data_IF_691473529419
#
_entry.id   IF_691473529419
#
_cell.length_a   1.000
_cell.length_b   1.000
_cell.length_c   1.000
_cell.angle_alpha   90.00
_cell.angle_beta   90.00
_cell.angle_gamma   90.00
#
_symmetry.space_group_name_H-M   'P 1'
#
loop_
_entity.id
_entity.type
_entity.pdbx_description
1 polymer ?
#
# COMPACT_ATOMS: atom_id res chain seq x y z
N UNK A 1 4.70 9.63 6.53
CA UNK A 1 4.20 8.66 7.78
C UNK A 1 4.36 10.29 9.16
N UNK A 2 5.55 10.45 8.69
CA UNK A 2 6.09 11.47 9.67
C UNK A 2 5.31 12.44 10.52
N UNK A 3 4.14 13.02 9.69
CA UNK A 3 3.24 13.78 10.65
C UNK A 3 2.45 13.57 11.58
N UNK A 4 2.12 11.89 11.29
CA UNK A 4 1.30 10.65 12.55
C UNK A 4 1.44 11.10 13.69
N UNK A 5 3.24 10.24 12.86
CA UNK A 5 4.27 10.28 14.70
C UNK A 5 4.41 11.65 15.01
N UNK A 6 4.43 12.36 14.58
CA UNK A 6 4.90 13.76 15.68
C UNK A 6 3.72 14.02 16.27
N UNK A 7 2.33 14.08 15.74
CA UNK A 7 0.77 14.10 16.26
C UNK A 7 0.79 13.52 17.17
N UNK A 8 0.72 12.09 17.06
CA UNK A 8 0.05 10.82 17.51
C UNK A 8 0.79 9.68 17.99
N UNK A 9 2.03 10.12 17.87
CA UNK A 9 3.18 8.80 18.49
C UNK A 9 3.37 7.26 17.41
N UNK A 10 4.08 7.07 17.51
CA UNK A 10 4.70 6.09 16.73
C UNK A 10 3.77 4.79 16.71
N UNK A 11 3.00 4.76 17.61
CA UNK A 11 2.20 3.37 17.94
C UNK A 11 0.92 3.75 16.68
N UNK A 12 0.42 4.84 16.88
CA UNK A 12 -0.45 5.53 16.02
C UNK A 12 -0.25 5.03 14.37
N UNK A 13 1.24 5.77 13.95
CA UNK A 13 1.80 5.43 12.99
C UNK A 13 1.98 3.89 12.49
N UNK A 14 2.24 3.25 13.33
CA UNK A 14 2.54 1.84 12.94
C UNK A 14 0.99 1.20 12.87
N UNK A 15 -0.17 1.94 13.66
CA UNK A 15 -1.58 1.11 13.15
C UNK A 15 -2.24 1.78 11.31
N UNK A 16 -1.38 2.97 11.73
CA UNK A 16 -1.55 2.81 10.76
C UNK A 16 -1.42 2.74 9.31
N UNK A 17 -0.28 2.43 8.90
CA UNK A 17 0.62 1.66 8.26
C UNK A 17 -0.22 -0.14 7.53
N UNK A 18 -0.55 -0.67 9.21
CA UNK A 18 -1.14 -1.48 9.32
C UNK A 18 -2.13 -1.45 8.42
N UNK A 19 -3.29 -0.53 8.57
CA UNK A 19 -4.62 -0.46 7.95
C UNK A 19 -4.49 -0.03 6.54
N UNK A 20 -3.55 0.82 6.42
CA UNK A 20 -3.12 0.98 4.47
C UNK A 20 -2.36 0.04 4.00
N UNK A 21 -1.86 -1.27 4.95
CA UNK A 21 -1.32 -2.41 3.84
C UNK A 21 -2.60 -3.24 4.12
N UNK A 22 -3.51 -3.37 4.94
CA UNK A 22 -5.17 -4.01 4.79
C UNK A 22 -5.59 -3.37 3.76
N UNK A 23 -6.16 -1.95 3.24
CA UNK A 23 -7.00 -1.68 2.45
C UNK A 23 -6.40 -2.06 1.02
N UNK A 24 -5.03 -1.68 1.10
CA UNK A 24 -4.40 -1.95 -0.17
C UNK A 24 -4.60 -3.40 -0.64
N UNK A 25 -4.32 -4.32 -0.50
CA UNK A 25 -4.46 -6.00 -0.13
C UNK A 25 -6.08 -6.33 -0.22
N UNK A 26 -6.75 -5.68 0.23
CA UNK A 26 -8.38 -5.50 -0.37
C UNK A 26 -8.94 -5.09 -1.79
N UNK A 27 -7.60 -3.82 -2.26
CA UNK A 27 -8.12 -3.07 -3.31
C UNK A 27 -7.48 -3.35 -4.57
N UNK A 28 -6.94 -4.82 -4.78
CA UNK A 28 -5.78 -5.19 -5.80
C UNK A 28 -6.94 -6.59 -5.52
N UNK A 29 -5.98 -7.53 -6.93
CA UNK A 29 -7.09 -8.77 -7.52
C UNK A 29 -6.21 -9.92 -6.27
N UNK A 30 -6.89 -10.59 -5.89
CA UNK A 30 -6.06 -11.94 -5.30
C UNK A 30 -4.75 -12.21 -5.49
N UNK A 31 -4.47 -12.74 -7.26
CA UNK A 31 -3.38 -13.00 -7.69
C UNK A 31 -2.03 -12.07 -7.76
N UNK A 32 -2.79 -10.49 -7.30
CA UNK A 32 -1.67 -9.46 -7.12
C UNK A 32 -0.88 -9.37 -5.76
N UNK A 33 0.45 -8.40 -5.71
CA UNK A 33 1.11 -8.64 -4.95
C UNK A 33 1.55 -7.31 -4.49
N UNK A 34 0.83 -7.27 -2.81
CA UNK A 34 1.65 -6.15 -2.54
C UNK A 34 2.35 -5.96 -1.22
N UNK A 35 3.58 -5.46 -1.58
CA UNK A 35 4.32 -5.69 -0.29
C UNK A 35 4.74 -4.02 -0.12
N UNK A 36 5.46 -4.07 0.86
CA UNK A 36 6.01 -2.47 1.85
C UNK A 36 7.43 -2.63 1.52
N UNK A 37 7.59 -1.60 0.91
CA UNK A 37 9.02 -1.28 0.19
C UNK A 37 9.81 -0.86 1.48
N UNK A 38 9.46 0.02 2.51
CA UNK A 38 10.40 0.77 3.49
C UNK A 38 9.36 1.83 3.81
N UNK A 39 10.06 2.61 5.21
CA UNK A 39 9.16 3.55 5.74
C UNK A 39 7.10 3.40 5.81
N UNK A 40 6.80 4.40 5.22
CA UNK A 40 5.55 4.40 4.34
C UNK A 40 5.65 4.09 3.18
N UNK A 41 6.17 4.01 2.46
CA UNK A 41 5.93 3.36 0.95
C UNK A 41 5.73 1.52 0.50
N UNK A 42 4.51 1.90 -0.04
CA UNK A 42 4.25 0.31 -0.84
C UNK A 42 4.37 -0.02 -2.63
N UNK A 43 4.24 -1.14 -2.95
CA UNK A 43 4.50 -1.69 -4.07
C UNK A 43 3.57 -2.57 -4.41
N UNK A 44 2.70 -2.66 -5.91
CA UNK A 44 2.01 -3.20 -5.60
C UNK A 44 2.76 -4.22 -6.99
N UNK A 45 2.38 -4.87 -7.46
CA UNK A 45 2.75 -5.95 -8.39
C UNK A 45 1.73 -6.84 -8.97
N UNK A 46 1.10 -6.50 -10.04
CA UNK A 46 -0.03 -6.97 -10.79
C UNK A 46 0.72 -8.78 -11.04
N UNK A 47 0.06 -9.91 -10.86
CA UNK A 47 0.62 -10.99 -12.16
C UNK A 47 -0.03 -11.61 -13.24
N UNK A 48 -1.10 -10.69 -13.38
CA UNK A 48 -1.93 -10.68 -14.33
C UNK A 48 -2.27 -9.60 -15.20
N UNK A 49 -1.68 -9.11 -16.48
CA UNK A 49 -2.17 -8.24 -17.42
C UNK A 49 -3.37 -8.21 -18.27
N UNK A 50 -3.79 -7.85 -19.03
CA UNK A 50 -4.69 -7.56 -20.02
C UNK A 50 -3.94 -6.49 -20.77
N UNK A 51 -4.00 -6.55 -21.87
CA UNK A 51 -3.05 -5.14 -22.92
C UNK A 51 -3.68 -3.81 -22.28
N UNK A 52 -5.02 -3.55 -22.00
CA UNK A 52 -5.81 -2.28 -22.06
C UNK A 52 -5.37 -1.30 -20.47
N UNK A 53 -5.14 -3.02 -19.07
CA UNK A 53 -4.91 -2.90 -17.87
C UNK A 53 -3.69 -2.03 -17.03
N UNK A 54 -2.91 -1.22 -18.19
CA UNK A 54 -1.95 -0.51 -17.20
C UNK A 54 -2.29 1.30 -17.61
N UNK A 55 -3.13 1.53 -18.38
CA UNK A 55 -3.63 2.81 -18.87
C UNK A 55 -3.26 3.43 -17.85
N UNK A 56 -3.51 3.38 -16.64
CA UNK A 56 -4.18 4.11 -15.57
C UNK A 56 -3.21 3.85 -14.60
N UNK A 57 -1.62 5.01 -14.17
CA UNK A 57 -1.47 5.94 -12.92
C UNK A 57 -0.06 6.30 -13.14
N UNK A 58 0.52 6.86 -14.52
CA UNK A 58 1.07 8.18 -13.84
C UNK A 58 0.52 9.38 -14.45
#
# INVERSE_FOLDING_TARGET
>A
MKKINDNYGHTEGDYTIKKIARELRTSVRSSDIVCRYGGDEFLIIPLSFSHDGITAML
#
